data_IF_223423624068
#
_entry.id   IF_223423624068
#
_cell.length_a   1.000
_cell.length_b   1.000
_cell.length_c   1.000
_cell.angle_alpha   90.00
_cell.angle_beta   90.00
_cell.angle_gamma   90.00
#
_symmetry.space_group_name_H-M   'P 1'
#
loop_
_entity.id
_entity.type
_entity.pdbx_description
1 polymer ?
#
# COMPACT_ATOMS: atom_id res chain seq x y z
N UNK A 1 56.46 -26.09 -52.21
CA UNK A 1 55.53 -26.47 -51.23
C UNK A 1 54.42 -24.75 -51.12
N UNK A 2 53.22 -25.30 -51.87
CA UNK A 2 52.95 -23.55 -51.60
C UNK A 2 51.65 -23.89 -50.54
N UNK A 3 51.99 -23.25 -49.61
CA UNK A 3 50.55 -23.46 -48.34
C UNK A 3 49.43 -22.30 -49.02
N UNK A 4 48.28 -22.94 -49.18
CA UNK A 4 47.32 -22.05 -49.17
C UNK A 4 46.39 -21.17 -48.28
N UNK A 5 46.39 -20.15 -48.07
CA UNK A 5 45.91 -20.13 -46.62
C UNK A 5 44.12 -19.26 -46.96
N UNK A 6 43.04 -20.16 -46.61
CA UNK A 6 41.72 -19.78 -46.67
C UNK A 6 41.71 -19.17 -45.63
N UNK A 7 40.90 -17.68 -45.92
CA UNK A 7 40.13 -17.09 -45.27
C UNK A 7 38.95 -17.36 -45.04
N UNK A 8 38.65 -17.49 -43.65
CA UNK A 8 37.27 -17.75 -43.02
C UNK A 8 36.93 -16.24 -42.58
N UNK A 9 35.71 -16.03 -43.51
CA UNK A 9 34.93 -14.39 -43.41
C UNK A 9 34.01 -15.27 -42.18
N UNK A 10 33.56 -14.94 -40.94
CA UNK A 10 32.56 -14.94 -40.36
C UNK A 10 32.06 -13.63 -40.36
N UNK A 11 30.55 -14.14 -41.17
CA UNK A 11 29.59 -13.27 -41.49
C UNK A 11 28.76 -13.19 -40.32
N UNK A 12 29.13 -12.06 -39.51
CA UNK A 12 27.75 -12.26 -38.12
C UNK A 12 26.58 -11.40 -38.24
N UNK A 13 25.56 -12.52 -38.54
CA UNK A 13 24.16 -11.51 -39.11
C UNK A 13 23.56 -11.45 -37.39
N UNK A 14 23.76 -10.04 -37.04
CA UNK A 14 23.06 -8.94 -36.34
C UNK A 14 21.67 -9.14 -36.59
N UNK A 15 20.99 -10.90 -35.96
CA UNK A 15 19.52 -10.59 -35.97
C UNK A 15 19.13 -9.51 -34.82
N UNK A 16 18.67 -8.68 -34.69
CA UNK A 16 18.33 -7.36 -34.14
C UNK A 16 16.34 -7.91 -33.89
N UNK A 17 16.40 -8.39 -32.87
CA UNK A 17 15.00 -8.49 -31.99
C UNK A 17 14.50 -7.05 -32.03
N UNK A 18 13.89 -6.91 -32.99
CA UNK A 18 12.59 -5.83 -32.98
C UNK A 18 11.43 -6.46 -32.19
N UNK A 19 12.17 -6.53 -30.97
CA UNK A 19 10.36 -6.41 -30.07
C UNK A 19 9.52 -5.23 -30.22
N UNK A 20 8.87 -5.22 -31.68
CA UNK A 20 7.77 -4.19 -31.02
C UNK A 20 6.63 -4.67 -30.63
N UNK A 21 6.74 -4.37 -28.93
CA UNK A 21 6.44 -4.39 -27.92
C UNK A 21 5.12 -3.70 -28.21
N UNK A 22 4.13 -3.53 -29.33
CA UNK A 22 3.11 -2.58 -29.09
C UNK A 22 2.47 -2.06 -27.25
N UNK A 23 2.86 -1.02 -27.10
CA UNK A 23 2.42 -0.61 -25.91
C UNK A 23 0.85 -1.21 -26.17
N UNK A 24 0.41 -1.83 -25.50
CA UNK A 24 -1.16 -1.82 -24.85
C UNK A 24 -1.06 -0.43 -24.45
N UNK A 25 -1.81 0.19 -25.03
CA UNK A 25 -2.31 1.93 -24.64
C UNK A 25 -3.09 1.22 -23.40
N UNK A 26 -3.13 1.53 -22.11
CA UNK A 26 -3.75 1.02 -20.80
C UNK A 26 -4.73 2.22 -20.75
N UNK A 27 -5.52 2.27 -21.71
CA UNK A 27 -6.43 2.91 -21.64
C UNK A 27 -7.63 3.23 -19.90
N UNK A 28 -7.08 4.04 -19.11
CA UNK A 28 -7.77 4.19 -18.45
C UNK A 28 -8.83 4.81 -18.27
N UNK A 29 -9.50 3.80 -17.86
CA UNK A 29 -11.50 4.40 -17.78
C UNK A 29 -11.47 5.40 -17.83
N UNK A 30 -12.51 6.10 -18.20
CA UNK A 30 -13.19 7.52 -18.04
C UNK A 30 -13.71 8.14 -16.64
N UNK A 31 -14.07 6.93 -15.94
CA UNK A 31 -14.58 6.96 -14.68
C UNK A 31 -13.90 7.91 -13.54
N UNK A 32 -12.02 7.42 -13.75
CA UNK A 32 -11.39 7.84 -13.13
C UNK A 32 -10.61 9.47 -13.58
N UNK A 33 -10.97 10.33 -14.93
CA UNK A 33 -10.91 11.33 -15.12
C UNK A 33 -11.91 12.70 -14.73
N UNK A 34 -11.43 13.11 -13.45
CA UNK A 34 -12.67 14.27 -12.62
C UNK A 34 -12.84 13.76 -11.40
N UNK A 35 -12.60 12.17 -11.41
CA UNK A 35 -13.15 11.61 -9.74
C UNK A 35 -12.31 11.33 -9.17
N UNK A 36 -12.01 11.12 -7.81
CA UNK A 36 -10.85 10.65 -6.95
C UNK A 36 -11.18 8.74 -7.49
N UNK A 37 -10.33 8.23 -7.76
CA UNK A 37 -10.27 7.34 -7.93
C UNK A 37 -10.13 6.33 -6.68
N UNK A 38 -9.50 7.06 -6.08
CA UNK A 38 -9.21 6.09 -4.53
C UNK A 38 -9.70 4.96 -3.72
N UNK A 39 -11.03 5.03 -3.90
CA UNK A 39 -12.05 4.54 -2.79
C UNK A 39 -11.93 3.00 -3.69
N UNK A 40 -12.41 2.78 -5.23
CA UNK A 40 -12.50 1.91 -5.34
C UNK A 40 -10.71 1.28 -5.65
N UNK A 41 -9.80 1.92 -6.42
CA UNK A 41 -8.30 1.35 -5.62
C UNK A 41 -7.80 0.83 -4.91
N UNK A 42 -8.63 0.88 -3.44
CA UNK A 42 -8.31 0.89 -1.93
C UNK A 42 -8.73 -0.63 -1.80
N UNK A 43 -10.82 -0.12 -2.38
CA UNK A 43 -11.14 -1.78 -2.30
C UNK A 43 -10.58 -2.69 -3.18
N UNK A 44 -9.89 -2.78 -4.20
CA UNK A 44 -9.41 -3.48 -4.58
C UNK A 44 -8.00 -4.29 -4.20
N UNK A 45 -7.63 -2.97 -3.43
CA UNK A 45 -6.47 -3.56 -3.18
C UNK A 45 -6.21 -4.24 -1.78
N UNK A 46 -7.48 -3.89 -1.09
CA UNK A 46 -7.98 -4.88 0.13
C UNK A 46 -8.13 -5.81 -0.29
N UNK A 47 -9.10 -6.10 -1.33
CA UNK A 47 -10.15 -7.76 -1.48
C UNK A 47 -8.96 -8.31 -2.74
N UNK A 48 -8.21 -7.89 -3.37
CA UNK A 48 -7.23 -8.71 -4.55
C UNK A 48 -6.09 -8.63 -4.55
N UNK A 49 -5.34 -7.84 -3.56
CA UNK A 49 -4.24 -7.98 -3.29
C UNK A 49 -3.38 -8.41 -2.14
N UNK A 50 -4.34 -7.41 -0.94
CA UNK A 50 -3.82 -8.10 0.43
C UNK A 50 -4.06 -9.35 1.19
N UNK A 51 -5.07 -10.26 0.45
CA UNK A 51 -4.78 -11.90 1.01
C UNK A 51 -3.73 -12.65 0.57
N UNK A 52 -3.02 -12.64 -1.18
CA UNK A 52 -2.14 -12.92 -1.64
C UNK A 52 -0.71 -12.44 -0.27
N UNK A 53 -0.72 -10.99 -0.14
CA UNK A 53 0.56 -10.46 0.79
C UNK A 53 0.04 -11.09 2.01
N UNK A 54 -0.80 -11.43 2.61
CA UNK A 54 -1.03 -12.16 3.99
C UNK A 54 -0.24 -13.84 3.55
N UNK A 55 -0.63 -14.13 2.82
CA UNK A 55 -0.37 -15.72 2.31
C UNK A 55 1.29 -15.75 2.18
N UNK A 56 2.03 -14.90 1.02
CA UNK A 56 3.33 -14.95 0.95
C UNK A 56 4.15 -14.60 2.48
N UNK A 57 3.33 -13.42 3.00
CA UNK A 57 4.10 -13.27 4.63
C UNK A 57 3.79 -14.40 5.40
N UNK A 58 3.83 -15.32 4.90
CA UNK A 58 2.74 -15.82 6.13
C UNK A 58 2.45 -15.29 7.80
N UNK A 59 1.50 -14.67 7.33
CA UNK A 59 0.74 -14.08 8.41
C UNK A 59 -0.99 -14.53 8.21
N UNK A 60 -1.37 -14.99 9.68
CA UNK A 60 -2.73 -15.63 9.58
C UNK A 60 -3.58 -14.54 10.03
N UNK A 61 -3.29 -13.31 10.79
CA UNK A 61 -3.75 -12.33 11.12
C UNK A 61 -2.73 -11.16 11.26
N UNK A 62 -3.38 -9.96 10.17
CA UNK A 62 -2.72 -8.19 10.76
C UNK A 62 -3.74 -7.87 11.34
N UNK A 63 -2.90 -7.04 12.70
CA UNK A 63 -3.48 -5.97 13.33
C UNK A 63 -3.28 -4.94 13.18
N UNK A 64 -3.69 -3.76 12.83
CA UNK A 64 -3.59 -2.46 12.48
C UNK A 64 -4.26 -1.83 13.33
N UNK A 65 -3.90 -0.73 14.23
CA UNK A 65 -4.48 0.36 15.28
C UNK A 65 -4.51 1.59 15.07
N UNK A 66 -5.62 2.38 14.64
CA UNK A 66 -5.70 3.71 14.34
C UNK A 66 -6.13 4.27 15.35
N UNK A 67 -6.09 5.58 14.91
CA UNK A 67 -6.59 6.86 16.10
C UNK A 67 -6.39 8.27 15.53
N UNK A 68 -6.60 8.99 16.37
CA UNK A 68 -6.52 10.53 16.35
C UNK A 68 -5.38 11.01 16.85
N UNK A 69 -4.44 11.81 16.17
CA UNK A 69 -3.57 12.36 16.66
C UNK A 69 -1.68 11.00 16.43
N UNK A 70 -1.60 11.05 15.95
CA UNK A 70 -0.49 10.26 15.30
C UNK A 70 -1.30 8.43 14.85
N UNK A 71 -1.56 8.88 14.17
CA UNK A 71 -2.55 7.42 13.37
C UNK A 71 -1.42 6.90 12.99
N UNK A 72 -1.99 5.43 12.34
CA UNK A 72 -0.93 4.50 11.73
C UNK A 72 -0.68 4.90 10.06
N UNK A 73 0.07 5.15 9.64
CA UNK A 73 0.80 5.27 8.71
C UNK A 73 -0.28 4.70 7.42
N UNK A 74 0.03 3.52 7.59
CA UNK A 74 -1.35 3.00 6.29
C UNK A 74 -2.77 3.38 7.02
N UNK A 75 -3.06 4.03 7.79
CA UNK A 75 -4.63 4.57 8.02
C UNK A 75 -5.80 4.71 6.39
N UNK A 76 -4.87 5.75 5.86
CA UNK A 76 -5.57 6.25 3.99
C UNK A 76 -5.35 5.05 3.69
N UNK A 77 -4.69 3.61 4.01
CA UNK A 77 -4.99 2.66 2.90
C UNK A 77 -6.20 1.86 3.31
N UNK A 78 -6.55 1.44 4.46
CA UNK A 78 -7.26 0.52 4.92
C UNK A 78 -8.91 1.24 5.87
N UNK A 79 -9.10 2.58 5.49
CA UNK A 79 -9.73 3.32 6.06
C UNK A 79 -10.03 4.07 7.43
N UNK A 80 -8.51 3.86 7.95
CA UNK A 80 -8.95 4.65 9.51
C UNK A 80 -8.24 5.93 9.54
N UNK A 81 -8.41 6.41 8.03
CA UNK A 81 -7.78 8.13 8.20
C UNK A 81 -8.68 8.85 9.39
N UNK A 82 -9.85 8.78 9.50
CA UNK A 82 -11.15 9.39 10.54
C UNK A 82 -11.29 8.77 11.73
N UNK A 83 -10.25 7.64 12.15
CA UNK A 83 -10.16 7.55 13.27
C UNK A 83 -10.06 8.56 14.21
N UNK A 84 -11.20 8.72 15.05
CA UNK A 84 -11.54 9.71 16.69
C UNK A 84 -10.64 9.31 17.78
N UNK A 85 -11.30 8.16 17.78
CA UNK A 85 -11.04 6.83 18.97
C UNK A 85 -10.04 5.53 18.37
N UNK A 86 -9.88 4.53 19.24
CA UNK A 86 -9.12 3.39 18.93
C UNK A 86 -10.05 2.61 18.05
N UNK A 87 -9.33 2.70 16.87
CA UNK A 87 -9.90 1.81 16.09
C UNK A 87 -9.04 0.42 15.52
N UNK A 88 -9.71 -0.82 15.60
CA UNK A 88 -8.49 -1.89 15.20
C UNK A 88 -9.46 -2.75 14.06
N UNK A 89 -7.83 -2.97 13.36
CA UNK A 89 -8.30 -3.53 11.92
C UNK A 89 -7.76 -4.75 11.74
N UNK A 90 -8.25 -5.93 11.31
CA UNK A 90 -8.04 -7.28 11.25
C UNK A 90 -8.19 -7.53 10.39
N UNK A 91 -7.24 -8.17 9.41
CA UNK A 91 -6.64 -9.03 8.12
C UNK A 91 -6.87 -10.11 8.32
N UNK A 92 -7.06 -11.07 7.92
CA UNK A 92 -6.99 -12.31 7.85
C UNK A 92 -7.25 -13.52 7.10
N UNK A 93 -6.92 -14.58 7.02
CA UNK A 93 -7.55 -15.48 6.07
C UNK A 93 -7.93 -17.21 7.18
N UNK A 94 -8.79 -17.68 6.63
CA UNK A 94 -9.44 -19.21 7.43
C UNK A 94 -9.43 -19.48 6.42
N UNK A 95 -10.28 -21.03 7.11
CA UNK A 95 -10.62 -22.15 5.56
C UNK A 95 -11.54 -21.57 4.68
N UNK A 96 -12.18 -20.49 5.13
CA UNK A 96 -13.51 -19.72 4.19
C UNK A 96 -12.78 -18.84 3.15
N UNK A 97 -11.96 -18.13 3.87
CA UNK A 97 -11.29 -17.33 2.37
C UNK A 97 -11.01 -16.07 3.45
N UNK A 98 -10.51 -15.05 2.86
CA UNK A 98 -10.01 -13.89 3.35
C UNK A 98 -10.93 -13.04 3.97
N UNK A 99 -10.86 -12.18 5.09
CA UNK A 99 -11.99 -11.41 5.96
C UNK A 99 -11.10 -10.06 6.77
N UNK A 100 -12.02 -9.34 6.56
CA UNK A 100 -11.49 -7.92 6.86
C UNK A 100 -12.68 -7.85 8.05
N UNK A 101 -12.10 -7.51 8.98
CA UNK A 101 -13.10 -7.19 10.63
C UNK A 101 -12.76 -5.96 11.28
N UNK A 102 -13.49 -5.00 11.54
CA UNK A 102 -13.16 -3.81 12.01
C UNK A 102 -13.75 -3.35 13.48
N UNK A 103 -13.11 -3.07 14.67
CA UNK A 103 -13.68 -2.84 15.65
C UNK A 103 -13.50 -1.18 16.23
N UNK A 104 -14.05 -0.49 16.08
CA UNK A 104 -14.22 1.29 16.17
C UNK A 104 -15.42 1.34 16.83
N UNK A 105 -15.29 2.90 17.91
CA UNK A 105 -16.33 3.62 19.00
C UNK A 105 -17.97 3.34 17.90
N UNK A 106 -18.49 3.13 18.75
CA UNK A 106 -19.79 2.86 18.04
C UNK A 106 -20.69 4.23 17.06
N UNK A 107 -19.74 5.59 17.89
CA UNK A 107 -19.73 6.93 16.99
C UNK A 107 -19.29 7.00 15.82
N UNK A 108 -18.36 6.19 15.44
CA UNK A 108 -17.41 6.08 13.89
C UNK A 108 -17.81 4.88 12.89
N UNK A 109 -18.37 4.01 13.75
CA UNK A 109 -18.76 2.87 12.74
C UNK A 109 -19.22 2.84 11.44
N UNK A 110 -20.53 3.52 11.49
CA UNK A 110 -21.53 3.69 10.23
C UNK A 110 -20.55 4.40 9.08
N UNK A 111 -19.95 5.61 9.64
CA UNK A 111 -18.87 6.13 8.59
C UNK A 111 -17.71 5.26 8.11
N UNK A 112 -17.53 4.00 8.78
CA UNK A 112 -16.77 3.36 8.69
C UNK A 112 -16.95 1.97 7.89
N UNK A 113 -18.33 1.36 8.06
CA UNK A 113 -19.03 0.65 7.33
C UNK A 113 -19.61 1.38 5.84
N UNK A 114 -19.75 2.42 5.90
CA UNK A 114 -20.49 2.92 4.57
C UNK A 114 -18.98 3.17 3.57
N UNK A 115 -17.56 3.30 3.91
CA UNK A 115 -16.73 3.01 3.06
C UNK A 115 -16.73 1.65 2.28
N UNK A 116 -17.57 0.93 2.74
CA UNK A 116 -17.74 -0.68 1.81
C UNK A 116 -16.50 -1.27 1.39
N UNK A 117 -15.77 -1.50 2.35
CA UNK A 117 -14.36 -1.90 2.30
C UNK A 117 -13.76 -2.78 3.16
N UNK A 118 -14.57 -3.05 4.15
CA UNK A 118 -14.66 -4.41 5.04
C UNK A 118 -15.73 -5.32 5.22
N UNK A 119 -15.63 -6.66 5.43
CA UNK A 119 -16.60 -7.36 5.74
C UNK A 119 -17.54 -7.34 6.71
N UNK A 120 -16.93 -7.31 7.44
CA UNK A 120 -17.57 -6.18 8.91
C UNK A 120 -17.13 -5.04 9.78
N UNK A 121 -17.94 -3.92 10.16
CA UNK A 121 -17.84 -3.37 11.47
C UNK A 121 -18.48 -3.59 12.38
N UNK A 122 -17.84 -3.63 13.66
CA UNK A 122 -18.38 -3.75 14.73
C UNK A 122 -17.63 -2.31 15.65
N UNK A 123 -19.28 -1.55 15.97
CA UNK A 123 -19.51 -0.59 16.79
C UNK A 123 -19.50 -0.58 18.37
N UNK A 124 -18.56 -0.55 19.08
CA UNK A 124 -18.70 -0.65 20.19
C UNK A 124 -18.68 0.80 21.01
N UNK A 125 -19.48 -0.26 22.32
CA UNK A 125 -20.34 0.98 23.09
C UNK A 125 -19.39 1.49 24.21
N UNK A 126 -19.48 3.30 24.40
CA UNK A 126 -18.75 3.64 25.13
C UNK A 126 -18.27 2.95 26.05
N UNK A 127 -17.61 3.34 27.22
CA UNK A 127 -16.34 2.30 28.24
C UNK A 127 -16.15 1.16 28.02
N UNK A 128 -16.19 0.59 26.48
CA UNK A 128 -15.47 -0.85 25.98
C UNK A 128 -14.62 -0.39 25.36
N UNK A 129 -13.16 -1.35 25.11
CA UNK A 129 -12.30 -1.19 24.84
C UNK A 129 -12.19 -2.02 23.33
N UNK A 130 -12.17 -0.98 22.23
CA UNK A 130 -12.47 -1.70 21.27
C UNK A 130 -11.00 -3.07 21.02
N UNK A 131 -9.76 -2.72 21.67
CA UNK A 131 -8.43 -3.64 21.39
C UNK A 131 -8.66 -4.78 22.00
N UNK A 132 -9.20 -4.64 23.72
CA UNK A 132 -9.84 -5.34 24.18
C UNK A 132 -10.73 -6.94 23.56
N UNK A 133 -11.91 -6.48 22.55
CA UNK A 133 -12.70 -7.12 21.92
C UNK A 133 -11.70 -7.93 21.01
N UNK A 134 -10.89 -6.71 20.21
CA UNK A 134 -10.00 -7.31 19.02
C UNK A 134 -9.21 -8.58 19.56
N UNK A 135 -8.56 -8.50 20.83
CA UNK A 135 -7.47 -9.20 21.05
C UNK A 135 -8.53 -10.95 21.64
N UNK A 136 -9.63 -10.24 22.02
CA UNK A 136 -10.17 -11.95 22.83
C UNK A 136 -10.80 -12.05 21.32
N UNK A 137 -11.31 -11.73 19.93
CA UNK A 137 -11.15 -12.27 19.14
C UNK A 137 -9.92 -13.20 18.22
N UNK A 138 -8.87 -12.57 18.47
CA UNK A 138 -7.76 -13.08 17.47
C UNK A 138 -7.37 -14.17 19.01
N UNK A 139 -7.77 -14.40 20.24
CA UNK A 139 -7.63 -15.68 21.06
C UNK A 139 -8.40 -16.39 20.85
N UNK A 140 -9.78 -16.28 20.12
CA UNK A 140 -10.60 -17.07 20.08
C UNK A 140 -10.71 -17.95 18.78
N UNK A 141 -9.78 -17.37 17.62
CA UNK A 141 -9.57 -17.41 16.43
C UNK A 141 -8.27 -18.37 16.78
N UNK A 142 -7.58 -18.30 17.53
CA UNK A 142 -5.97 -19.30 17.94
C UNK A 142 -4.96 -19.28 16.35
N UNK A 143 -5.13 -17.97 16.18
CA UNK A 143 -3.81 -17.31 14.99
C UNK A 143 -2.65 -18.15 15.94
N UNK A 144 -1.74 -18.55 14.68
CA UNK A 144 -0.40 -19.33 14.71
C UNK A 144 0.98 -17.69 14.68
N UNK A 145 0.33 -16.73 14.01
CA UNK A 145 1.07 -15.87 13.35
C UNK A 145 0.06 -14.48 13.44
N UNK A 146 0.69 -13.24 14.31
CA UNK A 146 -0.17 -12.08 14.24
C UNK A 146 1.10 -11.08 14.25
N UNK A 147 0.34 -10.53 12.70
CA UNK A 147 1.21 -9.05 12.23
C UNK A 147 0.99 -7.77 13.40
N UNK A 148 2.20 -6.88 13.40
CA UNK A 148 1.99 -5.79 13.57
C UNK A 148 3.02 -4.30 13.92
N UNK A 149 2.03 -3.64 13.14
CA UNK A 149 2.91 -2.51 12.46
C UNK A 149 4.06 -1.85 13.27
N UNK A 150 4.76 -2.67 13.33
CA UNK A 150 6.21 -2.36 14.56
C UNK A 150 7.55 -2.77 14.15
N UNK A 151 8.10 -1.90 13.51
CA UNK A 151 9.23 -2.64 12.79
C UNK A 151 10.73 -1.61 12.68
N UNK A 152 11.58 -2.31 12.68
CA UNK A 152 13.12 -0.98 13.00
C UNK A 152 13.51 -0.68 11.56
N UNK A 153 13.13 -1.13 9.89
CA UNK A 153 13.41 -1.04 8.80
C UNK A 153 12.67 -0.57 8.16
N UNK A 154 11.34 -0.75 7.98
CA UNK A 154 10.60 -0.34 7.41
C UNK A 154 8.94 0.82 8.02
N UNK A 155 9.65 1.89 8.27
CA UNK A 155 8.57 2.82 8.73
C UNK A 155 6.96 3.22 8.53
N UNK A 156 6.91 2.54 7.37
CA UNK A 156 5.53 2.45 7.03
C UNK A 156 4.96 1.28 7.59
N UNK A 157 5.79 0.44 7.97
CA UNK A 157 5.11 -0.57 9.16
C UNK A 157 5.25 -0.55 10.22
N UNK A 158 4.98 0.84 10.82
CA UNK A 158 5.79 1.30 11.98
C UNK A 158 4.65 2.06 12.74
N UNK A 159 3.84 1.51 12.91
CA UNK A 159 2.65 2.93 13.25
C UNK A 159 2.12 2.72 14.56
N UNK A 160 2.60 1.76 15.18
CA UNK A 160 1.98 1.42 17.10
C UNK A 160 3.31 2.32 17.67
N UNK A 161 2.62 3.12 18.39
CA UNK A 161 3.32 3.66 19.76
C UNK A 161 3.50 2.77 20.61
N UNK A 162 5.33 2.56 21.41
CA UNK A 162 5.32 1.75 22.34
C UNK A 162 4.08 1.44 23.61
N UNK A 163 3.14 2.34 23.77
CA UNK A 163 2.08 1.92 25.01
C UNK A 163 1.21 1.42 24.27
N UNK A 164 0.72 1.29 23.11
CA UNK A 164 0.23 0.32 22.09
C UNK A 164 0.33 -1.14 22.56
N UNK A 165 1.56 -0.93 21.91
CA UNK A 165 2.58 -1.91 21.37
C UNK A 165 2.70 -2.85 22.76
N UNK A 166 2.82 -2.80 23.87
CA UNK A 166 2.60 -2.66 25.54
C UNK A 166 1.35 -3.27 26.18
N UNK A 167 0.23 -2.52 25.41
CA UNK A 167 -0.87 -2.66 25.66
C UNK A 167 -1.25 -4.11 25.44
N UNK A 168 -1.08 -4.68 23.76
CA UNK A 168 -1.54 -5.64 22.75
C UNK A 168 -0.58 -6.75 23.36
N UNK A 169 0.30 -6.45 23.74
CA UNK A 169 1.56 -7.97 24.47
C UNK A 169 1.02 -8.45 26.27
N UNK A 170 0.44 -6.98 26.70
CA UNK A 170 0.19 -7.77 28.49
C UNK A 170 -1.35 -8.37 27.78
N UNK A 171 -1.86 -8.18 26.92
CA UNK A 171 -3.49 -8.44 27.12
C UNK A 171 -3.29 -9.60 26.36
N UNK A 172 -2.31 -10.00 25.14
CA UNK A 172 -2.37 -11.14 24.40
C UNK A 172 -1.56 -12.46 25.65
N UNK A 173 -0.55 -11.61 26.64
CA UNK A 173 0.01 -12.39 27.88
C UNK A 173 0.70 -13.30 26.86
N UNK A 174 0.49 -14.84 27.25
CA UNK A 174 1.95 -16.02 26.62
C UNK A 174 1.69 -16.07 24.92
N UNK A 175 0.40 -15.31 24.46
CA UNK A 175 0.29 -15.27 23.19
C UNK A 175 1.28 -14.32 22.12
N UNK A 176 1.48 -13.13 22.84
CA UNK A 176 2.21 -12.38 22.61
C UNK A 176 3.62 -13.04 22.06
N UNK A 177 4.83 -13.80 22.09
CA UNK A 177 5.49 -14.62 21.23
C UNK A 177 4.81 -14.64 19.85
N UNK A 178 3.46 -14.81 19.79
CA UNK A 178 3.18 -15.27 18.30
C UNK A 178 2.79 -13.90 17.48
N UNK A 179 3.47 -12.47 17.87
CA UNK A 179 3.48 -11.14 17.10
C UNK A 179 4.90 -11.32 16.56
N UNK A 180 4.75 -10.62 14.96
CA UNK A 180 5.51 -10.49 14.26
C UNK A 180 5.42 -9.47 13.46
N UNK A 181 7.00 -8.50 13.07
CA UNK A 181 6.60 -7.02 12.30
C UNK A 181 5.40 -7.86 10.64
N UNK A 182 4.83 -6.65 10.52
CA UNK A 182 4.43 -6.46 9.39
C UNK A 182 5.21 -6.20 8.44
N UNK A 183 6.39 -5.99 8.45
CA UNK A 183 7.36 -5.25 7.39
C UNK A 183 7.18 -6.18 6.05
N UNK A 184 7.16 -6.92 6.30
CA UNK A 184 7.41 -7.92 4.50
C UNK A 184 5.45 -8.16 4.58
N UNK A 185 4.65 -8.35 5.11
CA UNK A 185 3.53 -7.99 4.54
C UNK A 185 3.28 -7.19 4.07
N UNK A 186 3.49 -5.49 3.96
CA UNK A 186 3.66 -4.42 4.26
C UNK A 186 4.01 -4.13 2.33
N UNK A 187 5.29 -4.58 2.67
CA UNK A 187 6.08 -4.13 1.00
C UNK A 187 5.56 -5.42 0.51
N UNK A 188 5.19 -6.26 0.67
CA UNK A 188 4.94 -7.16 -0.38
C UNK A 188 3.30 -6.63 -1.11
N UNK A 189 2.16 -6.30 -0.07
CA UNK A 189 0.90 -5.74 -0.50
C UNK A 189 1.09 -3.97 -0.94
N UNK A 190 2.49 -3.37 -0.88
CA UNK A 190 2.33 -2.18 -1.57
C UNK A 190 3.38 -2.07 -3.07
N UNK A 191 4.28 -3.41 -2.68
CA UNK A 191 5.25 -3.64 -3.80
C UNK A 191 3.92 -3.88 -5.24
N UNK A 192 3.12 -4.13 -5.40
CA UNK A 192 2.14 -4.69 -6.45
C UNK A 192 1.04 -3.96 -6.82
N UNK A 193 0.98 -3.06 -8.14
CA UNK A 193 0.16 -2.18 -8.51
C UNK A 193 -1.09 -3.02 -9.05
N UNK A 194 -1.91 -2.50 -9.39
CA UNK A 194 -3.27 -2.62 -9.69
C UNK A 194 -3.01 -1.87 -11.22
N UNK A 195 -3.86 -2.43 -12.21
CA UNK A 195 -4.11 -1.69 -13.81
C UNK A 195 -3.73 -0.40 -13.80
N UNK A 196 -5.00 -0.29 -12.89
CA UNK A 196 -5.30 1.23 -12.79
C UNK A 196 -4.61 1.64 -12.31
N UNK A 197 -3.78 1.64 -11.05
CA UNK A 197 -2.86 1.52 -10.40
C UNK A 197 -1.35 2.44 -11.35
N UNK A 198 -1.58 1.68 -11.98
CA UNK A 198 -0.35 1.37 -13.45
C UNK A 198 -0.78 2.24 -14.69
N UNK A 199 -1.12 2.53 -15.30
CA UNK A 199 -2.82 3.52 -15.93
C UNK A 199 -1.95 4.57 -15.40
N UNK A 200 -2.52 5.07 -14.21
CA UNK A 200 -2.35 6.69 -13.45
C UNK A 200 -1.16 7.24 -13.72
N UNK A 201 0.29 5.70 -12.72
CA UNK A 201 1.32 6.47 -13.03
C UNK A 201 1.70 6.98 -14.16
N UNK A 202 1.56 6.02 -14.81
CA UNK A 202 2.61 5.86 -16.28
C UNK A 202 1.92 7.15 -16.97
N UNK A 203 0.64 8.04 -16.69
CA UNK A 203 0.03 9.34 -17.23
C UNK A 203 1.02 10.21 -16.58
N UNK A 204 0.77 10.19 -15.16
CA UNK A 204 1.68 10.70 -13.96
C UNK A 204 3.21 11.13 -14.69
N UNK A 205 3.79 10.00 -15.13
CA UNK A 205 5.52 10.11 -15.37
C UNK A 205 5.42 10.59 -16.69
N UNK A 206 4.80 10.38 -17.79
CA UNK A 206 4.49 11.31 -19.08
C UNK A 206 4.48 12.82 -18.68
N UNK A 207 3.58 13.05 -17.97
CA UNK A 207 3.21 14.91 -17.04
C UNK A 207 4.53 15.19 -16.79
N UNK A 208 5.42 14.51 -15.77
CA UNK A 208 6.63 14.90 -14.94
C UNK A 208 7.40 15.66 -16.01
N UNK A 209 7.81 14.31 -17.09
CA UNK A 209 8.40 14.46 -18.18
C UNK A 209 8.65 16.11 -18.85
N UNK A 210 7.41 16.08 -19.57
CA UNK A 210 6.93 17.34 -20.29
C UNK A 210 7.29 18.33 -19.41
N UNK A 211 6.88 18.21 -18.46
CA UNK A 211 6.94 19.51 -17.52
C UNK A 211 8.20 19.79 -16.93
N UNK A 212 9.00 18.60 -16.85
CA UNK A 212 10.65 18.99 -16.83
C UNK A 212 11.20 19.31 -17.83
N UNK A 213 11.11 18.87 -19.12
CA UNK A 213 11.69 19.67 -20.43
C UNK A 213 11.10 21.56 -20.68
N UNK A 214 9.51 21.38 -19.91
CA UNK A 214 8.94 22.98 -20.37
C UNK A 214 9.85 23.93 -19.05
N UNK A 215 10.33 23.14 -17.61
CA UNK A 215 11.41 24.31 -17.02
C UNK A 215 12.52 24.35 -17.38
N UNK A 216 12.91 23.03 -17.97
CA UNK A 216 14.75 23.55 -18.65
C UNK A 216 14.89 24.69 -19.68
N UNK A 217 13.35 24.19 -20.51
CA UNK A 217 13.60 25.84 -21.67
C UNK A 217 13.48 26.89 -20.99
N UNK A 218 12.91 27.15 -19.42
CA UNK A 218 12.32 28.51 -18.92
C UNK A 218 13.84 28.93 -18.21
N UNK A 219 15.28 28.18 -17.76
CA UNK A 219 16.19 28.19 -17.37
C UNK A 219 17.03 29.39 -18.06
N UNK A 220 17.48 30.74 -17.54
CA UNK A 220 18.09 31.57 -18.27
C UNK A 220 19.11 31.76 -17.47
N UNK A 221 20.47 31.39 -18.22
CA UNK A 221 21.88 30.85 -17.27
C UNK A 221 22.30 32.30 -16.90
N UNK A 222 22.37 32.24 -15.78
CA UNK A 222 23.09 33.56 -15.16
C UNK A 222 21.76 34.26 -13.68
N UNK A 223 20.45 34.14 -14.43
CA UNK A 223 18.98 34.71 -13.69
C UNK A 223 18.50 33.95 -13.56
N UNK A 224 17.93 32.97 -13.91
CA UNK A 224 17.39 31.45 -13.20
C UNK A 224 17.84 30.83 -12.17
N UNK A 225 17.12 30.96 -10.78
CA UNK A 225 17.23 30.36 -9.37
C UNK A 225 16.41 29.44 -9.66
N UNK A 226 16.91 28.37 -8.60
CA UNK A 226 16.08 27.10 -8.52
C UNK A 226 14.53 27.24 -7.69
N UNK A 227 14.55 28.45 -6.93
CA UNK A 227 13.31 28.70 -6.83
C UNK A 227 12.25 29.21 -7.97
N UNK A 228 12.81 30.01 -8.87
CA UNK A 228 12.06 30.09 -9.88
C UNK A 228 11.40 29.20 -10.82
N UNK A 229 12.29 28.22 -10.93
CA UNK A 229 11.73 26.71 -11.60
C UNK A 229 11.24 25.95 -10.83
N UNK A 230 11.30 25.89 -9.59
CA UNK A 230 10.21 25.25 -8.62
C UNK A 230 8.85 25.83 -8.65
N UNK A 231 8.81 27.13 -8.43
CA UNK A 231 7.71 28.37 -8.69
C UNK A 231 6.64 27.78 -9.81
N UNK A 232 7.72 27.73 -10.71
CA UNK A 232 6.84 27.46 -12.64
C UNK A 232 6.13 26.41 -12.69
N UNK A 233 6.85 24.92 -11.69
CA UNK A 233 6.82 23.42 -11.71
C UNK A 233 5.04 23.43 -10.93
N UNK A 234 5.28 24.16 -9.98
CA UNK A 234 4.31 24.33 -8.96
C UNK A 234 2.83 24.38 -9.49
N UNK A 235 3.17 25.65 -10.46
CA UNK A 235 2.10 26.72 -11.09
C UNK A 235 1.61 25.51 -12.31
N UNK A 236 2.36 24.63 -12.91
CA UNK A 236 1.89 23.56 -13.85
C UNK A 236 1.29 22.79 -13.25
N UNK A 237 1.18 22.05 -12.15
CA UNK A 237 0.81 20.77 -11.33
C UNK A 237 -0.58 20.81 -10.85
N UNK A 238 -1.15 22.88 -10.45
CA UNK A 238 -2.13 22.80 -9.83
C UNK A 238 -3.32 23.29 -11.03
#
# INVERSE_FOLDING_TARGET
MKIKFISYIFLFILIGCNSDKKEEDTIIPSEYWGENPWPEIRKKRINKLLPNALQEAKVDCWLVLCRENNNDPLADHIGGENAGGDAVFLFYNDDVGFHSKVFSPIGESTALDELNIHDEVVGVSRGVSTINLAIDFIKNKNFETIAINSSTTNSIADGLSFTQRTQIENLLGKDSQKLISSSELVYNWLSIKLTEEVAILTKAAKLTAEFQIEAYKKVIPGKSTDADIAKFLKQKML
#
